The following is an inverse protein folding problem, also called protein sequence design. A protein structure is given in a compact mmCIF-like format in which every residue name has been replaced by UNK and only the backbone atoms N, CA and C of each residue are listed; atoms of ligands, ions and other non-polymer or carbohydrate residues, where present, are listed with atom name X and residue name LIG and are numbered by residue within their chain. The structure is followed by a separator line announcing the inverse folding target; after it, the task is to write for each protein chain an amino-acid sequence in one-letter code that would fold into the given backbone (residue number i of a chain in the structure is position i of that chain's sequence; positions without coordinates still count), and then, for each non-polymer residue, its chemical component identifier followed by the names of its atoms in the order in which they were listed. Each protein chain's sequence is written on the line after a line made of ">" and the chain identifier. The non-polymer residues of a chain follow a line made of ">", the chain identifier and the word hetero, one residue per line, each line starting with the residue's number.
data_IF_235176826320
#
_entry.id   IF_235176826320
#
_cell.length_a   1.000
_cell.length_b   1.000
_cell.length_c   1.000
_cell.angle_alpha   90.00
_cell.angle_beta   90.00
_cell.angle_gamma   90.00
#
_symmetry.space_group_name_H-M   'P 1'
#
loop_
_entity.id
_entity.type
_entity.pdbx_description
1 polymer ?
#
# COMPACT_ATOMS: atom_id res chain seq x y z
N UNK A 1 5.53 -0.80 -2.78
CA UNK A 1 5.55 -0.90 -1.51
C UNK A 1 6.67 -0.91 -0.90
N UNK A 2 7.97 -1.38 -1.39
CA UNK A 2 8.86 -1.20 -0.86
C UNK A 2 9.19 0.29 -0.46
N UNK A 3 9.40 0.74 -1.63
CA UNK A 3 9.64 2.57 -1.92
C UNK A 3 9.07 3.33 -0.81
N UNK A 4 7.75 3.00 -0.56
CA UNK A 4 6.91 4.00 -0.06
C UNK A 4 6.81 3.49 1.50
N UNK A 5 7.20 2.10 1.61
CA UNK A 5 7.55 1.92 3.49
C UNK A 5 8.80 1.95 3.84
N UNK A 6 9.80 2.69 3.21
CA UNK A 6 11.35 2.77 3.56
C UNK A 6 11.52 3.58 4.87
N UNK A 7 12.12 2.64 5.41
CA UNK A 7 12.59 3.41 6.94
C UNK A 7 11.45 3.16 7.87
N UNK A 8 10.59 2.16 8.04
CA UNK A 8 9.77 2.05 8.76
C UNK A 8 9.62 1.03 9.04
N UNK A 9 9.50 0.11 10.54
CA UNK A 9 10.01 -1.18 10.65
C UNK A 9 8.53 -2.04 10.34
N UNK A 10 8.69 -2.99 9.45
CA UNK A 10 7.63 -3.60 9.26
C UNK A 10 8.16 -5.15 9.30
N UNK A 11 7.06 -6.13 9.58
CA UNK A 11 7.89 -7.39 10.15
C UNK A 11 8.15 -8.37 8.99
N UNK A 12 8.97 -8.91 9.49
CA UNK A 12 9.68 -10.11 7.99
C UNK A 12 8.55 -11.07 7.31
N UNK A 13 7.40 -11.34 8.26
CA UNK A 13 6.53 -11.93 7.44
C UNK A 13 5.73 -11.35 5.99
N UNK A 14 5.64 -10.04 5.86
CA UNK A 14 5.43 -9.31 4.64
C UNK A 14 5.60 -9.67 3.61
N UNK A 15 5.11 -10.52 2.76
CA UNK A 15 5.38 -10.52 1.18
C UNK A 15 4.55 -9.06 0.39
N UNK A 16 5.32 -8.69 -0.05
CA UNK A 16 4.97 -7.41 -0.96
C UNK A 16 5.05 -8.26 -2.32
N UNK A 17 5.23 -9.35 -3.19
CA UNK A 17 4.99 -9.64 -4.09
C UNK A 17 3.43 -10.42 -3.62
N UNK A 18 2.81 -11.04 -2.97
CA UNK A 18 1.65 -10.79 -2.68
C UNK A 18 0.53 -9.76 -2.90
N UNK A 19 0.90 -8.77 -2.25
CA UNK A 19 0.25 -7.39 -2.55
C UNK A 19 0.59 -6.78 -3.77
N UNK A 20 1.52 -7.03 -4.28
CA UNK A 20 1.73 -6.48 -5.53
C UNK A 20 0.42 -6.88 -6.24
N UNK A 21 0.17 -8.29 -6.35
CA UNK A 21 -0.08 -9.36 -6.97
C UNK A 21 -1.87 -8.75 -7.22
N UNK A 22 -2.49 -9.05 -6.07
CA UNK A 22 -3.80 -8.57 -5.51
C UNK A 22 -4.18 -6.69 -5.90
N UNK A 23 -3.13 -5.96 -6.23
CA UNK A 23 -3.17 -4.31 -6.43
C UNK A 23 -3.12 -4.44 -8.19
N UNK A 24 -3.16 -4.88 -8.97
CA UNK A 24 -2.98 -4.98 -10.63
C UNK A 24 -2.95 -3.88 -11.16
N UNK A 25 -4.51 -3.59 -10.31
CA UNK A 25 -5.69 -2.02 -11.15
C UNK A 25 -4.94 -0.27 -10.53
N UNK A 26 -3.95 -1.01 -9.19
CA UNK A 26 -3.30 0.01 -8.58
C UNK A 26 -2.43 0.91 -8.91
N UNK A 27 -2.91 2.91 -9.32
CA UNK A 27 -2.12 2.98 -9.25
C UNK A 27 -0.83 3.31 -8.80
N UNK A 28 0.14 4.09 -8.86
CA UNK A 28 1.31 4.21 -7.66
C UNK A 28 0.91 5.58 -6.72
N UNK A 29 -0.01 5.88 -6.89
CA UNK A 29 -0.81 7.08 -6.38
C UNK A 29 -1.55 5.93 -4.99
N UNK A 30 -2.75 5.30 -5.82
CA UNK A 30 -2.90 4.19 -4.53
C UNK A 30 -2.39 3.42 -3.63
N UNK A 31 -1.23 2.99 -4.51
CA UNK A 31 -0.17 2.04 -3.76
C UNK A 31 0.24 2.75 -2.76
N UNK A 32 0.75 4.58 -2.79
CA UNK A 32 1.41 4.99 -1.58
C UNK A 32 0.26 5.35 -0.67
N UNK A 33 -0.99 5.79 -1.05
CA UNK A 33 -2.22 5.61 0.20
C UNK A 33 -2.55 4.53 0.74
N UNK A 34 -2.42 3.12 0.49
CA UNK A 34 -2.17 2.19 0.83
C UNK A 34 -1.36 1.71 2.28
N UNK A 35 -0.03 1.91 1.71
CA UNK A 35 1.07 2.20 2.33
C UNK A 35 0.69 2.92 3.59
N UNK A 36 0.44 4.36 3.16
CA UNK A 36 0.21 5.08 4.31
C UNK A 36 -0.49 4.97 5.10
N UNK A 37 -1.48 4.11 4.95
CA UNK A 37 -2.93 3.67 5.68
C UNK A 37 -2.18 2.98 6.43
N UNK A 38 -1.96 1.98 5.90
CA UNK A 38 -1.26 0.57 6.69
C UNK A 38 -0.33 0.90 8.05
N UNK A 39 1.19 2.07 7.64
CA UNK A 39 1.56 2.41 8.32
C UNK A 39 1.08 3.47 10.08
N UNK A 40 -0.38 3.63 9.44
CA UNK A 40 -0.80 4.54 10.44
C UNK A 40 -1.87 3.77 11.69
N UNK A 41 -1.97 2.74 10.92
CA UNK A 41 -2.43 1.70 11.61
C UNK A 41 -2.60 1.27 13.30
N UNK A 42 -0.80 0.71 13.28
CA UNK A 42 0.20 1.16 15.10
C UNK A 42 0.28 1.93 15.00
N UNK A 43 0.22 3.31 14.67
CA UNK A 43 0.37 4.94 15.20
C UNK A 43 -1.24 4.89 15.83
N UNK A 44 -2.03 4.86 15.63
CA UNK A 44 -3.44 4.70 16.22
C UNK A 44 -3.62 3.72 17.32
N UNK A 45 -3.14 2.66 17.27
CA UNK A 45 -2.94 1.52 18.54
C UNK A 45 -2.45 2.50 19.86
N UNK A 46 -1.20 2.75 19.13
CA UNK A 46 -0.44 3.80 20.40
C UNK A 46 -1.04 4.39 20.89
N UNK A 47 -1.93 5.53 20.13
CA UNK A 47 -2.79 6.66 20.70
C UNK A 47 -4.05 6.33 21.51
N UNK A 48 -4.82 5.26 21.09
CA UNK A 48 -5.70 4.38 21.45
C UNK A 48 -5.24 3.66 22.67
N UNK A 49 -4.37 3.55 22.70
CA UNK A 49 -3.71 2.81 24.41
C UNK A 49 -3.21 4.42 25.14
N UNK A 50 -3.08 5.10 24.38
CA UNK A 50 -2.27 6.56 25.38
C UNK A 50 -1.23 6.79 25.81
N UNK A 51 -0.48 5.73 24.69
CA UNK A 51 1.28 5.86 24.85
C UNK A 51 1.86 6.75 23.68
N UNK A 52 0.96 7.59 22.95
CA UNK A 52 2.00 8.19 21.76
C UNK A 52 2.60 9.21 22.20
N UNK A 53 2.52 9.83 23.64
CA UNK A 53 3.37 10.86 24.00
C UNK A 53 4.47 10.23 24.67
N UNK A 54 4.61 8.98 24.83
CA UNK A 54 5.65 8.00 25.77
C UNK A 54 7.02 7.62 24.73
N UNK A 55 8.00 8.21 24.70
CA UNK A 55 8.92 8.41 23.65
C UNK A 55 10.16 6.57 23.99
N UNK A 56 9.35 6.12 25.27
CA UNK A 56 9.98 4.88 25.47
C UNK A 56 9.19 3.79 25.09
N UNK A 57 7.97 3.78 24.68
CA UNK A 57 6.99 2.80 23.94
C UNK A 57 7.16 3.60 22.37
N UNK A 58 7.71 2.19 21.71
CA UNK A 58 7.47 2.16 20.20
C UNK A 58 6.14 1.44 19.68
N UNK A 59 5.44 2.20 18.45
CA UNK A 59 4.20 1.48 17.63
C UNK A 59 5.21 -0.08 17.58
N UNK A 60 4.35 -0.66 17.12
CA UNK A 60 4.42 -2.10 16.37
C UNK A 60 5.16 -2.17 14.95
N UNK A 61 5.84 -3.02 14.80
CA UNK A 61 5.89 -3.49 13.68
C UNK A 61 4.75 -3.38 12.75
N UNK A 62 4.43 -2.56 11.60
CA UNK A 62 3.78 -3.20 10.39
C UNK A 62 3.52 -4.48 9.88
N UNK A 63 2.68 -5.18 9.61
CA UNK A 63 2.12 -6.34 9.63
C UNK A 63 1.68 -6.74 8.35
N UNK A 64 1.18 -7.71 7.19
CA UNK A 64 1.01 -7.96 6.12
C UNK A 64 -0.85 -7.44 6.73
N UNK A 65 -1.47 -8.49 7.87
CA UNK A 65 -3.12 -7.87 7.75
C UNK A 65 -3.34 -6.08 8.14
N UNK A 66 -2.39 -5.32 8.08
CA UNK A 66 -2.41 -4.02 8.30
C UNK A 66 -2.00 -3.93 6.47
N UNK A 67 -1.36 -3.87 5.89
CA UNK A 67 -1.63 -3.95 4.26
C UNK A 67 -2.66 -4.24 3.87
N UNK A 68 -3.35 -5.12 3.88
CA UNK A 68 -4.69 -6.05 3.40
C UNK A 68 -5.57 -5.04 3.77
N UNK A 69 -5.89 -5.00 5.23
CA UNK A 69 -7.06 -4.21 5.99
C UNK A 69 -6.87 -2.75 5.29
N UNK A 70 -5.61 -1.87 4.69
CA UNK A 70 -5.20 -1.01 4.04
C UNK A 70 -5.39 -1.11 2.50
N UNK A 71 -5.72 -1.98 1.61
CA UNK A 71 -6.01 -2.39 0.36
C UNK A 71 -7.81 -2.32 0.36
N UNK A 72 -8.39 -3.26 1.30
CA UNK A 72 -9.65 -3.38 1.70
C UNK A 72 -10.48 -1.75 1.49
N UNK A 73 -9.43 -1.17 2.51
CA UNK A 73 -10.71 0.60 2.84
C UNK A 73 -10.19 1.61 1.46
N UNK A 74 -8.95 1.30 0.85
CA UNK A 74 -8.63 2.24 -0.11
C UNK A 74 -9.08 1.42 -1.84
N UNK A 75 -9.91 1.76 -2.97
CA UNK A 75 -10.46 1.30 -3.75
C UNK A 75 -9.25 2.12 -5.17
N UNK A 76 -9.00 1.91 -5.75
CA UNK A 76 -8.24 1.32 -7.14
C UNK A 76 -8.48 2.89 -7.55
N UNK A 77 -7.93 3.76 -8.24
CA UNK A 77 -8.58 5.35 -8.87
C UNK A 77 -8.56 5.41 -10.24
N UNK A 78 -7.77 4.24 -11.07
CA UNK A 78 -7.71 3.62 -12.29
C UNK A 78 -8.84 2.41 -12.98
N UNK A 79 -10.03 2.88 -13.63
CA UNK A 79 -11.10 1.66 -14.00
C UNK A 79 -10.22 0.19 -14.68
N UNK A 80 -10.65 -0.22 -14.41
CA UNK A 80 -9.99 -1.45 -15.63
C UNK A 80 -10.38 -1.19 -17.19
N UNK A 81 -11.61 -0.63 -17.23
CA UNK A 81 -11.96 -0.22 -18.65
C UNK A 81 -11.11 1.13 -19.47
N UNK A 82 -10.28 1.87 -18.10
CA UNK A 82 -9.20 3.07 -18.85
C UNK A 82 -7.91 2.31 -19.17
N UNK A 83 -7.55 1.22 -18.18
CA UNK A 83 -6.27 0.13 -18.49
C UNK A 83 -6.45 -0.57 -19.89
N UNK A 84 -7.81 -1.01 -20.27
CA UNK A 84 -7.82 -1.72 -21.54
C UNK A 84 -7.73 -0.82 -22.84
N UNK A 85 -8.16 0.48 -22.80
CA UNK A 85 -8.41 1.46 -23.29
C UNK A 85 -6.80 1.80 -23.59
N UNK A 86 -6.22 1.97 -22.88
CA UNK A 86 -4.47 2.34 -23.31
C UNK A 86 -3.64 1.06 -23.54
N UNK A 87 -4.22 -0.37 -23.52
CA UNK A 87 -3.77 -0.80 -23.86
C UNK A 87 -3.46 -1.38 -25.19
N UNK A 88 -5.31 -1.18 -25.54
CA UNK A 88 -5.36 -0.90 -27.06
C UNK A 88 -4.25 -0.26 -27.43
N UNK A 89 -5.09 1.31 -27.19
CA UNK A 89 -4.01 1.96 -28.04
C UNK A 89 -2.24 2.02 -28.02
N UNK A 90 -2.03 1.55 -27.46
CA UNK A 90 -0.52 0.87 -27.31
C UNK A 90 0.22 -0.23 -28.59
N UNK A 91 -0.80 -0.77 -28.18
CA UNK A 91 -1.13 -2.45 -29.63
C UNK A 91 -0.90 -1.18 -30.86
N UNK A 92 -2.12 -0.09 -30.90
CA UNK A 92 -2.75 0.29 -32.14
C UNK A 92 -1.03 1.32 -32.77
N UNK A 93 -0.70 2.19 -31.68
CA UNK A 93 0.40 3.28 -32.11
C UNK A 93 1.61 3.53 -31.05
N UNK A 94 1.81 2.40 -30.16
CA UNK A 94 2.50 2.43 -29.30
C UNK A 94 3.97 2.15 -30.08
N UNK A 95 5.21 2.54 -29.23
CA UNK A 95 6.56 2.56 -30.12
C UNK A 95 6.85 0.96 -29.70
N UNK A 96 7.21 0.52 -30.68
CA UNK A 96 8.39 -0.70 -30.16
C UNK A 96 10.09 -0.74 -29.69
N UNK A 97 10.40 -0.27 -28.54
CA UNK A 97 11.54 -0.04 -28.07
C UNK A 97 12.16 -1.66 -28.48
#
# INVERSE_FOLDING_TARGET
>A
FEYNTRGIEISPDVEFSILSEITDSYSGADIAMVCREAIMTPIRELDMAGAITDTTVKAREVTQDDFLEAIEAINPSVSDSEIDRYDKWNEEFGSSA
#
